data_IF_247740377735
#
_entry.id   IF_247740377735
#
_cell.length_a   1.000
_cell.length_b   1.000
_cell.length_c   1.000
_cell.angle_alpha   90.00
_cell.angle_beta   90.00
_cell.angle_gamma   90.00
#
_symmetry.space_group_name_H-M   'P 1'
#
loop_
_entity.id
_entity.type
_entity.pdbx_description
1 polymer ?
#
# COMPACT_ATOMS: atom_id res chain seq x y z
N UNK A 1 46.99 -0.83 50.92
CA UNK A 1 45.87 0.02 50.95
C UNK A 1 44.48 -0.39 49.58
N UNK A 2 43.51 -0.85 50.19
CA UNK A 2 42.42 -0.82 49.42
C UNK A 2 41.39 -0.26 49.29
N UNK A 3 40.84 0.46 48.64
CA UNK A 3 39.61 1.25 48.94
C UNK A 3 38.77 0.83 48.44
N UNK A 4 37.58 0.20 49.20
CA UNK A 4 36.75 0.06 48.18
C UNK A 4 35.26 1.46 48.51
N UNK A 5 34.61 1.43 47.35
CA UNK A 5 33.80 1.81 46.90
C UNK A 5 32.25 1.34 46.88
N UNK A 6 31.45 1.86 48.13
CA UNK A 6 30.23 1.47 48.22
C UNK A 6 29.19 2.22 47.24
N UNK A 7 28.32 1.56 46.53
CA UNK A 7 27.21 2.21 45.84
C UNK A 7 26.15 2.01 46.50
N UNK A 8 25.57 3.19 46.90
CA UNK A 8 24.25 3.51 47.77
C UNK A 8 23.16 3.88 46.70
N UNK A 9 22.10 2.45 46.42
CA UNK A 9 21.11 2.60 45.72
C UNK A 9 19.55 3.29 46.43
N UNK A 10 19.66 4.72 45.98
CA UNK A 10 18.04 4.62 46.15
C UNK A 10 16.96 4.50 45.65
N UNK A 11 16.11 3.72 46.58
CA UNK A 11 15.22 3.00 46.15
C UNK A 11 14.21 3.92 46.16
N UNK A 12 13.42 4.61 44.88
CA UNK A 12 12.19 5.40 44.86
C UNK A 12 11.10 4.53 44.98
N UNK A 13 10.41 4.37 45.72
CA UNK A 13 9.15 3.35 45.75
C UNK A 13 7.76 5.04 45.30
N UNK A 14 7.29 4.91 44.17
CA UNK A 14 6.46 5.22 43.63
C UNK A 14 4.65 4.31 43.30
N UNK A 15 4.11 4.86 44.37
CA UNK A 15 2.57 3.87 44.86
C UNK A 15 1.80 4.12 43.34
N UNK A 16 1.94 3.36 42.56
CA UNK A 16 0.67 4.13 41.05
C UNK A 16 -0.31 3.11 41.18
N UNK A 17 -1.67 3.73 41.86
CA UNK A 17 -2.68 2.87 41.83
C UNK A 17 -3.32 2.80 40.68
N UNK A 18 -3.22 1.27 40.50
CA UNK A 18 -3.53 0.59 39.50
C UNK A 18 -4.86 0.34 39.39
N UNK A 19 -5.18 0.42 38.33
CA UNK A 19 -6.87 -0.13 37.55
C UNK A 19 -6.49 -0.78 36.91
N UNK A 20 -7.30 -1.98 37.55
CA UNK A 20 -7.63 -3.73 37.23
C UNK A 20 -8.40 -3.93 35.97
N UNK A 21 -7.64 -3.54 34.56
CA UNK A 21 -8.43 -4.19 33.25
C UNK A 21 -8.32 -5.69 33.20
N UNK A 22 -9.44 -6.11 33.67
CA UNK A 22 -9.37 -7.24 32.83
C UNK A 22 -9.15 -7.55 31.49
N UNK A 23 -8.47 -8.01 31.08
CA UNK A 23 -8.20 -8.04 29.53
C UNK A 23 -9.13 -9.60 29.25
N UNK A 24 -9.97 -9.82 28.44
CA UNK A 24 -10.49 -10.54 28.01
C UNK A 24 -9.44 -11.85 27.69
N UNK A 25 -9.51 -12.85 28.13
CA UNK A 25 -8.41 -13.64 26.82
C UNK A 25 -8.49 -13.52 25.31
N UNK A 26 -7.72 -13.55 25.02
CA UNK A 26 -7.62 -13.58 23.52
C UNK A 26 -8.11 -15.05 23.06
N UNK A 27 -8.92 -15.04 21.99
CA UNK A 27 -9.26 -16.40 20.90
C UNK A 27 -7.94 -16.93 21.07
N UNK A 28 -7.74 -17.97 21.45
CA UNK A 28 -6.63 -18.90 20.45
C UNK A 28 -6.92 -19.43 19.51
N UNK A 29 -6.45 -18.66 18.36
CA UNK A 29 -6.76 -19.11 17.50
C UNK A 29 -6.46 -21.03 17.22
N UNK A 30 -7.28 -21.41 16.57
CA UNK A 30 -7.80 -22.56 16.39
C UNK A 30 -6.81 -23.33 15.04
N UNK A 31 -5.40 -23.51 15.05
CA UNK A 31 -4.37 -24.12 14.00
C UNK A 31 -5.72 -24.56 13.07
N UNK A 32 -5.60 -24.12 11.76
CA UNK A 32 -6.62 -24.59 10.77
C UNK A 32 -5.63 -25.46 10.35
N UNK A 33 -5.87 -26.62 10.27
CA UNK A 33 -5.00 -28.07 10.03
C UNK A 33 -4.15 -27.66 8.72
N UNK A 34 -2.80 -27.58 8.86
CA UNK A 34 -2.05 -27.45 7.76
C UNK A 34 -2.44 -28.17 6.50
N UNK A 35 -3.12 -27.78 5.36
CA UNK A 35 -3.51 -28.76 4.08
C UNK A 35 -2.13 -29.90 3.83
N UNK A 36 -2.45 -30.70 3.64
CA UNK A 36 -1.01 -31.95 3.30
C UNK A 36 -0.44 -31.44 1.99
N UNK A 37 0.82 -31.44 2.17
CA UNK A 37 1.67 -30.81 1.49
C UNK A 37 1.58 -32.17 0.12
N UNK A 38 1.36 -31.01 -1.08
CA UNK A 38 1.15 -31.63 -2.35
C UNK A 38 2.21 -32.84 -2.37
N UNK A 39 2.23 -34.48 -2.65
CA UNK A 39 2.85 -35.39 -2.71
C UNK A 39 3.24 -35.33 -4.59
N UNK A 40 4.80 -34.35 -4.33
CA UNK A 40 5.36 -34.73 -4.97
C UNK A 40 6.11 -35.97 -5.98
N UNK A 41 6.42 -36.41 -7.34
CA UNK A 41 7.15 -37.73 -7.36
C UNK A 41 8.43 -37.26 -7.14
N UNK A 42 9.43 -38.69 -6.53
CA UNK A 42 10.40 -39.03 -6.15
C UNK A 42 11.62 -38.21 -7.60
N UNK A 43 12.34 -36.97 -7.53
CA UNK A 43 12.86 -36.10 -7.90
C UNK A 43 13.94 -37.15 -8.48
N UNK A 44 14.24 -37.15 -10.00
CA UNK A 44 16.19 -37.69 -10.12
C UNK A 44 16.93 -36.55 -9.95
N UNK A 45 16.48 -35.53 -10.54
CA UNK A 45 17.58 -34.15 -10.99
C UNK A 45 16.85 -32.70 -9.40
N UNK A 46 17.76 -31.94 -9.05
CA UNK A 46 17.43 -31.06 -8.62
C UNK A 46 18.11 -29.95 -9.01
N UNK A 47 17.68 -28.67 -9.55
CA UNK A 47 18.58 -27.19 -9.80
C UNK A 47 17.89 -26.17 -8.74
N UNK A 48 18.81 -25.62 -8.09
CA UNK A 48 18.97 -24.49 -7.96
C UNK A 48 19.28 -23.21 -8.69
N UNK A 49 18.35 -22.19 -8.43
CA UNK A 49 18.77 -20.81 -9.47
C UNK A 49 18.38 -19.77 -9.02
N UNK A 50 18.87 -18.44 -9.23
CA UNK A 50 17.89 -17.38 -8.94
C UNK A 50 17.43 -16.51 -9.78
N UNK A 51 16.35 -15.49 -9.90
CA UNK A 51 15.83 -14.50 -10.53
C UNK A 51 17.10 -13.92 -11.03
N UNK A 52 18.01 -13.86 -10.21
CA UNK A 52 19.00 -12.37 -11.10
C UNK A 52 20.09 -13.47 -11.51
N UNK A 53 19.87 -14.61 -12.71
CA UNK A 53 20.86 -14.78 -13.23
C UNK A 53 21.30 -15.79 -12.38
N UNK A 54 21.80 -16.36 -11.67
CA UNK A 54 22.62 -17.14 -10.56
C UNK A 54 23.19 -16.40 -9.48
N UNK A 55 23.09 -14.97 -9.69
CA UNK A 55 23.75 -14.12 -7.98
C UNK A 55 22.55 -13.87 -7.80
N UNK A 56 23.26 -13.17 -6.58
CA UNK A 56 21.67 -12.41 -5.49
C UNK A 56 22.57 -10.55 -4.86
N UNK A 57 21.48 -10.50 -4.84
CA UNK A 57 21.90 -9.03 -4.63
C UNK A 57 22.07 -8.23 -3.45
N UNK A 58 23.29 -7.65 -3.34
CA UNK A 58 23.53 -7.41 -2.22
C UNK A 58 22.39 -6.70 -0.95
N UNK A 59 21.45 -7.06 -0.65
CA UNK A 59 20.44 -5.98 0.26
C UNK A 59 19.00 -5.87 -0.47
N UNK A 60 19.00 -6.88 -1.50
CA UNK A 60 17.77 -6.75 -2.62
C UNK A 60 17.35 -8.35 -2.35
N UNK A 61 16.41 -8.26 -1.60
CA UNK A 61 15.22 -9.69 -2.10
C UNK A 61 15.52 -10.78 -3.25
N UNK A 62 15.97 -11.81 -3.80
CA UNK A 62 16.40 -12.42 -4.45
C UNK A 62 15.57 -13.74 -4.69
N UNK A 63 14.31 -13.65 -5.70
CA UNK A 63 13.80 -15.15 -5.51
C UNK A 63 14.49 -16.01 -5.81
N UNK A 64 14.39 -17.29 -5.13
CA UNK A 64 15.41 -18.73 -5.22
C UNK A 64 13.97 -19.47 -6.47
N UNK A 65 14.52 -19.85 -7.13
CA UNK A 65 13.71 -20.98 -8.17
C UNK A 65 14.23 -22.41 -8.09
N UNK A 66 13.40 -23.19 -7.66
CA UNK A 66 13.87 -24.63 -7.72
C UNK A 66 13.26 -25.58 -8.88
N UNK A 67 13.87 -25.92 -9.63
CA UNK A 67 13.29 -27.18 -10.31
C UNK A 67 13.72 -28.50 -10.43
N UNK A 68 12.61 -29.16 -9.78
CA UNK A 68 13.27 -30.68 -9.23
C UNK A 68 12.07 -31.59 -11.05
N UNK A 69 13.38 -32.28 -11.46
CA UNK A 69 12.76 -32.99 -12.59
C UNK A 69 12.28 -34.67 -11.98
N UNK A 70 11.55 -35.12 -12.40
CA UNK A 70 10.61 -36.75 -12.18
C UNK A 70 11.34 -37.72 -12.58
N UNK A 71 11.49 -38.60 -12.67
CA UNK A 71 11.66 -39.35 -14.04
C UNK A 71 11.10 -39.90 -15.35
N UNK A 72 9.77 -39.08 -15.33
CA UNK A 72 9.52 -38.89 -16.82
C UNK A 72 10.21 -38.14 -17.43
N UNK A 73 10.92 -37.08 -16.62
CA UNK A 73 11.25 -35.19 -17.05
C UNK A 73 10.56 -34.26 -17.01
N UNK A 74 9.53 -34.73 -16.24
CA UNK A 74 8.30 -33.27 -15.98
C UNK A 74 9.02 -32.11 -15.03
N UNK A 75 8.74 -31.31 -14.96
CA UNK A 75 9.81 -30.09 -14.01
C UNK A 75 8.45 -29.34 -13.43
N UNK A 76 9.16 -29.59 -12.08
CA UNK A 76 8.38 -29.34 -11.11
C UNK A 76 9.15 -28.29 -10.29
N UNK A 77 8.42 -26.81 -10.82
CA UNK A 77 9.08 -25.71 -10.30
C UNK A 77 8.10 -24.96 -8.96
N UNK A 78 9.26 -24.20 -8.37
CA UNK A 78 8.17 -23.49 -7.22
C UNK A 78 7.67 -22.08 -7.15
N UNK A 79 6.50 -21.77 -6.90
CA UNK A 79 5.70 -20.74 -6.94
C UNK A 79 6.70 -19.20 -7.11
N UNK A 80 6.42 -18.53 -7.91
CA UNK A 80 6.73 -16.78 -8.07
C UNK A 80 7.33 -16.77 -8.98
N UNK A 81 8.82 -16.41 -9.03
CA UNK A 81 9.48 -16.12 -10.05
C UNK A 81 9.77 -16.97 -11.23
N UNK A 82 9.59 -18.45 -10.73
CA UNK A 82 9.63 -19.61 -11.65
C UNK A 82 8.55 -20.50 -12.50
N UNK A 83 7.44 -19.04 -11.90
CA UNK A 83 6.22 -19.64 -12.49
C UNK A 83 5.54 -20.66 -12.45
N UNK A 84 5.97 -21.58 -11.30
CA UNK A 84 5.71 -23.06 -11.02
C UNK A 84 4.48 -22.79 -10.10
N UNK A 85 4.00 -24.07 -10.09
CA UNK A 85 2.92 -24.12 -8.72
C UNK A 85 3.18 -25.27 -7.58
N UNK A 86 4.24 -25.86 -7.37
CA UNK A 86 5.02 -26.32 -6.12
C UNK A 86 5.34 -25.39 -4.96
N UNK A 87 4.19 -25.26 -3.70
CA UNK A 87 4.65 -24.47 -2.79
C UNK A 87 5.63 -24.55 -2.13
N UNK A 88 6.14 -23.61 -1.44
CA UNK A 88 7.67 -23.26 -0.82
C UNK A 88 7.56 -24.42 0.53
N UNK A 89 6.27 -24.80 1.11
CA UNK A 89 5.96 -25.77 2.13
C UNK A 89 6.42 -27.35 1.87
N UNK A 90 6.81 -27.47 0.75
CA UNK A 90 7.01 -28.66 0.25
C UNK A 90 8.66 -28.91 -0.18
N UNK A 91 9.19 -28.31 0.40
CA UNK A 91 10.55 -27.98 0.96
C UNK A 91 10.96 -27.73 1.99
N UNK A 92 12.04 -28.25 2.18
CA UNK A 92 13.27 -28.22 3.55
C UNK A 92 14.80 -27.18 3.09
N UNK A 93 14.98 -26.01 3.67
CA UNK A 93 16.03 -25.15 3.12
C UNK A 93 17.17 -24.78 4.66
N UNK A 94 18.25 -24.78 4.11
CA UNK A 94 19.29 -24.18 4.75
C UNK A 94 19.94 -23.21 3.97
N UNK A 95 20.09 -22.03 4.77
CA UNK A 95 20.64 -21.05 4.14
C UNK A 95 22.27 -20.70 5.00
N UNK A 96 23.36 -20.54 3.94
CA UNK A 96 24.29 -19.65 4.51
C UNK A 96 24.70 -18.53 3.98
N UNK A 97 25.20 -17.61 5.30
CA UNK A 97 25.23 -16.17 4.91
C UNK A 97 23.88 -15.40 4.19
N UNK A 98 22.74 -16.06 4.09
CA UNK A 98 21.86 -15.20 3.94
C UNK A 98 20.31 -15.63 4.64
N UNK A 99 19.39 -15.79 4.31
CA UNK A 99 18.10 -16.19 4.96
C UNK A 99 16.95 -16.24 3.84
N UNK A 100 16.24 -17.17 4.14
CA UNK A 100 15.04 -17.26 2.66
C UNK A 100 13.55 -17.52 3.67
N UNK A 101 12.98 -16.23 2.93
CA UNK A 101 11.65 -16.42 3.62
C UNK A 101 10.65 -17.11 3.19
N UNK A 102 9.79 -17.87 3.68
CA UNK A 102 8.89 -18.44 3.47
C UNK A 102 8.39 -18.50 2.27
N UNK A 103 8.26 -17.28 1.49
CA UNK A 103 8.08 -17.13 -0.20
C UNK A 103 9.08 -17.25 -0.42
N UNK A 104 10.15 -18.07 -0.35
CA UNK A 104 11.65 -18.56 -1.22
C UNK A 104 12.67 -17.08 -1.33
N UNK A 105 12.50 -15.88 -0.90
CA UNK A 105 12.99 -14.80 -0.74
C UNK A 105 14.50 -14.89 -0.43
N UNK A 106 15.32 -14.94 -1.47
CA UNK A 106 16.57 -14.91 -0.29
C UNK A 106 17.32 -13.95 -0.17
N UNK A 107 17.83 -13.60 0.77
CA UNK A 107 18.41 -12.39 1.56
C UNK A 107 19.64 -12.23 2.16
N UNK A 108 20.66 -11.73 1.82
CA UNK A 108 22.36 -12.07 2.26
C UNK A 108 22.20 -11.15 3.55
N UNK A 109 22.84 -11.55 4.90
CA UNK A 109 22.61 -11.09 5.99
C UNK A 109 24.12 -11.52 6.69
N UNK A 110 24.63 -10.03 7.42
CA UNK A 110 25.86 -9.96 7.77
C UNK A 110 25.90 -8.47 7.47
N UNK A 111 27.13 -8.26 7.82
CA UNK A 111 28.15 -6.79 7.57
C UNK A 111 28.43 -7.07 5.95
N UNK A 112 27.60 -5.75 5.41
CA UNK A 112 28.53 -6.37 4.04
C UNK A 112 29.55 -6.05 3.37
N UNK A 113 30.24 -5.09 3.99
CA UNK A 113 31.78 -5.70 4.25
C UNK A 113 32.18 -6.84 4.23
N UNK A 114 31.76 -7.17 4.74
CA UNK A 114 32.06 -8.82 4.53
C UNK A 114 31.82 -9.84 3.97
N UNK A 115 30.57 -9.37 3.38
CA UNK A 115 29.89 -9.92 2.64
C UNK A 115 30.52 -9.77 1.03
N UNK A 116 31.74 -8.84 0.53
CA UNK A 116 32.55 -8.90 -0.14
C UNK A 116 33.24 -9.97 -0.68
N UNK A 117 33.00 -10.46 -1.75
CA UNK A 117 33.94 -11.94 -2.24
C UNK A 117 33.17 -13.25 -1.59
N UNK A 118 32.11 -12.97 -1.03
CA UNK A 118 31.31 -14.44 -0.51
C UNK A 118 30.40 -14.67 -1.42
N UNK A 119 29.68 -15.59 -1.30
CA UNK A 119 28.68 -16.59 -1.79
C UNK A 119 27.86 -16.50 -0.47
N UNK A 120 26.21 -16.58 -1.39
CA UNK A 120 25.36 -17.35 -0.20
C UNK A 120 25.02 -18.85 -0.65
N UNK A 121 25.44 -19.66 -0.21
CA UNK A 121 24.92 -21.18 0.36
C UNK A 121 23.66 -21.41 0.32
N UNK A 122 23.32 -21.89 -0.39
CA UNK A 122 21.67 -22.91 0.02
C UNK A 122 21.72 -24.34 -0.54
N UNK A 123 21.16 -24.86 0.61
CA UNK A 123 20.87 -26.33 0.82
C UNK A 123 19.34 -26.48 0.62
N UNK A 124 18.72 -27.51 -0.45
CA UNK A 124 17.46 -27.73 -0.45
C UNK A 124 17.17 -28.76 -0.45
N UNK A 125 16.37 -29.61 -0.04
CA UNK A 125 15.28 -30.93 -0.18
C UNK A 125 13.83 -31.05 -0.48
N UNK A 126 13.24 -31.97 -0.90
CA UNK A 126 11.85 -32.07 -0.65
C UNK A 126 11.52 -32.33 0.53
N UNK A 127 10.61 -32.31 1.19
CA UNK A 127 9.89 -32.71 2.49
C UNK A 127 9.53 -34.39 2.17
N UNK A 128 8.87 -34.42 1.14
CA UNK A 128 9.27 -35.89 0.94
C UNK A 128 9.78 -36.88 0.99
N UNK A 129 11.61 -36.66 0.70
CA UNK A 129 12.58 -37.01 0.29
C UNK A 129 13.80 -36.43 0.44
N UNK A 130 14.13 -35.85 2.03
CA UNK A 130 14.89 -35.40 2.75
C UNK A 130 16.54 -35.77 2.41
N UNK A 131 16.68 -36.87 1.81
CA UNK A 131 18.15 -37.74 1.27
C UNK A 131 18.15 -37.19 -0.43
N UNK A 132 17.45 -36.38 -0.66
CA UNK A 132 17.24 -36.22 -2.14
C UNK A 132 18.18 -34.33 -2.25
N UNK A 133 18.58 -34.20 -0.93
CA UNK A 133 19.48 -32.71 -0.65
C UNK A 133 20.50 -32.28 -1.87
N UNK A 134 20.25 -31.15 -2.22
CA UNK A 134 21.18 -30.27 -3.26
C UNK A 134 21.58 -29.01 -2.80
N UNK A 135 22.55 -28.93 -3.16
CA UNK A 135 23.64 -27.84 -3.03
C UNK A 135 24.06 -26.61 -3.51
N UNK A 136 23.57 -25.36 -3.37
CA UNK A 136 24.68 -24.25 -4.65
C UNK A 136 24.93 -23.32 -3.75
N UNK A 137 25.49 -22.81 -4.66
CA UNK A 137 26.17 -21.05 -4.03
C UNK A 137 26.50 -20.32 -5.06
N UNK A 138 25.66 -19.07 -4.66
CA UNK A 138 25.74 -17.86 -5.80
C UNK A 138 26.06 -16.66 -5.28
N UNK A 139 27.08 -16.28 -5.98
CA UNK A 139 27.62 -15.39 -5.73
C UNK A 139 27.19 -13.39 -5.17
N UNK A 140 27.43 -13.15 -4.03
CA UNK A 140 26.80 -11.76 -3.99
C UNK A 140 27.30 -10.66 -4.88
N UNK A 141 26.22 -10.27 -5.32
CA UNK A 141 26.37 -8.76 -6.15
C UNK A 141 26.08 -7.53 -5.77
N UNK A 142 26.89 -6.88 -5.79
CA UNK A 142 26.46 -5.13 -5.65
C UNK A 142 26.51 -3.91 -6.92
N UNK A 143 26.46 -5.03 -8.15
CA UNK A 143 26.17 -4.39 -9.19
C UNK A 143 24.66 -4.85 -9.65
N UNK A 144 24.02 -4.18 -8.62
CA UNK A 144 22.67 -4.24 -8.54
C UNK A 144 21.74 -3.28 -8.46
N UNK A 145 20.24 -3.33 -8.97
CA UNK A 145 19.57 -1.51 -9.15
C UNK A 145 18.71 -1.87 -7.82
N UNK A 146 19.23 -0.84 -7.21
CA UNK A 146 18.69 -0.96 -5.33
C UNK A 146 17.82 0.41 -6.16
N UNK A 147 16.82 0.03 -5.41
CA UNK A 147 16.08 1.15 -5.12
C UNK A 147 14.96 1.03 -3.36
N UNK A 148 15.21 2.74 -3.06
CA UNK A 148 15.03 3.22 -1.92
C UNK A 148 13.59 3.86 -2.43
N UNK A 149 11.67 3.78 -1.84
CA UNK A 149 10.85 4.19 -1.76
C UNK A 149 10.29 4.65 -0.78
N UNK A 150 9.97 6.31 -0.51
CA UNK A 150 9.58 6.84 0.10
C UNK A 150 8.14 7.47 -0.48
N UNK A 151 7.94 7.03 -0.84
CA UNK A 151 6.44 8.09 -1.75
C UNK A 151 5.37 8.25 -0.90
N UNK A 152 4.50 9.24 -0.95
CA UNK A 152 3.62 9.77 -0.38
C UNK A 152 2.23 9.30 -0.13
N UNK A 153 1.72 8.46 0.94
CA UNK A 153 0.24 8.07 0.65
C UNK A 153 -1.03 8.54 -0.16
N UNK A 154 -1.28 7.47 -1.16
CA UNK A 154 -2.35 8.33 -1.61
C UNK A 154 -3.62 8.58 -0.73
N UNK A 155 -4.32 9.37 -1.46
CA UNK A 155 -5.33 10.14 -0.95
C UNK A 155 -6.70 9.34 -0.52
N UNK A 156 -7.55 8.50 0.36
CA UNK A 156 -8.80 7.95 0.03
C UNK A 156 -9.80 8.73 -0.58
N UNK A 157 -10.43 7.84 -1.31
CA UNK A 157 -11.54 8.29 -2.07
C UNK A 157 -12.76 8.75 -1.36
N UNK A 158 -13.43 9.87 -1.44
CA UNK A 158 -14.48 10.31 -1.04
C UNK A 158 -15.96 9.19 -1.03
N UNK A 159 -16.64 9.06 0.02
CA UNK A 159 -17.53 8.23 0.19
C UNK A 159 -18.92 8.77 -0.92
N UNK A 160 -19.88 8.31 -1.35
CA UNK A 160 -20.41 8.21 -2.23
C UNK A 160 -21.90 8.64 -1.19
N UNK A 161 -22.69 9.53 -1.37
CA UNK A 161 -23.97 10.09 -1.43
C UNK A 161 -25.20 8.87 -0.74
N UNK A 162 -25.80 8.65 0.18
CA UNK A 162 -26.49 7.60 0.32
C UNK A 162 -28.01 8.79 -0.52
N UNK A 163 -28.93 7.35 -1.48
CA UNK A 163 -30.05 8.19 -1.51
C UNK A 163 -31.33 8.25 -1.05
N UNK A 164 -32.03 9.50 -1.01
CA UNK A 164 -32.91 9.86 -0.31
C UNK A 164 -34.39 8.36 -0.59
N UNK A 165 -34.81 8.51 0.55
CA UNK A 165 -36.17 7.86 0.79
C UNK A 165 -37.32 7.91 -0.31
N UNK A 166 -37.58 6.80 -1.05
CA UNK A 166 -39.05 7.76 -1.98
C UNK A 166 -40.45 7.20 -0.11
N UNK A 167 -41.08 8.50 -1.19
CA UNK A 167 -42.28 8.80 -0.28
C UNK A 167 -43.56 8.06 -0.40
N UNK A 168 -44.09 7.73 0.77
CA UNK A 168 -45.51 6.81 0.56
C UNK A 168 -47.03 7.54 0.03
N UNK A 169 -46.98 6.48 -0.76
CA UNK A 169 -48.57 7.81 -1.80
C UNK A 169 -49.47 7.68 -0.81
N UNK A 170 -50.46 8.88 -1.23
CA UNK A 170 -51.39 9.26 -0.45
C UNK A 170 -52.62 7.88 0.00
N UNK A 171 -53.36 8.01 0.96
CA UNK A 171 -54.36 7.07 0.84
C UNK A 171 -55.84 7.56 0.14
N UNK A 172 -56.36 6.38 0.14
CA UNK A 172 -57.51 6.22 -1.16
C UNK A 172 -58.70 6.24 0.38
N UNK A 173 -59.61 7.57 0.08
CA UNK A 173 -60.41 7.32 1.01
C UNK A 173 -62.02 7.29 0.15
N UNK A 174 -62.86 7.18 1.15
CA UNK A 174 -64.44 6.98 0.31
C UNK A 174 -64.58 8.03 -0.27
N UNK A 175 -65.27 7.88 -1.41
CA UNK A 175 -65.89 8.79 -2.46
C UNK A 175 -67.36 9.11 -2.47
N UNK A 176 -68.16 8.30 -1.43
CA UNK A 176 -69.54 8.09 -1.46
C UNK A 176 -70.10 7.92 0.02
N UNK A 177 -71.37 8.40 0.04
CA UNK A 177 -71.72 7.96 1.37
C UNK A 177 -71.27 9.17 2.56
N UNK A 178 -71.93 8.68 4.17
CA UNK A 178 -71.53 9.94 5.09
C UNK A 178 -69.85 10.06 5.37
N UNK A 179 -69.25 8.99 5.38
CA UNK A 179 -67.81 8.71 5.41
C UNK A 179 -67.00 9.53 3.98
N UNK A 180 -67.63 9.94 3.22
CA UNK A 180 -66.98 10.59 1.82
C UNK A 180 -66.02 11.62 2.06
N UNK A 181 -64.45 12.20 1.90
CA UNK A 181 -63.80 12.42 2.12
C UNK A 181 -62.39 12.96 0.79
N UNK A 182 -62.04 13.41 1.02
CA UNK A 182 -61.04 13.71 -0.28
C UNK A 182 -59.62 12.89 -0.04
N UNK A 183 -59.22 12.45 -1.15
CA UNK A 183 -57.66 11.18 -0.86
C UNK A 183 -56.87 12.29 -0.39
N UNK A 184 -55.80 11.23 0.27
CA UNK A 184 -54.56 12.16 1.17
C UNK A 184 -53.37 12.65 -0.16
N UNK A 185 -52.93 13.48 0.21
CA UNK A 185 -52.00 13.76 -0.99
C UNK A 185 -50.95 12.72 -0.22
N UNK A 186 -49.57 12.58 -1.68
CA UNK A 186 -48.70 11.81 -1.32
C UNK A 186 -47.36 12.50 -0.86
N UNK A 187 -47.24 12.06 0.09
CA UNK A 187 -45.48 12.17 0.36
C UNK A 187 -44.37 12.86 -0.43
N UNK A 188 -43.59 13.54 0.20
CA UNK A 188 -42.50 14.16 -0.21
C UNK A 188 -41.17 13.23 -0.39
N UNK A 189 -40.23 12.74 -1.66
CA UNK A 189 -39.19 12.26 -1.56
C UNK A 189 -38.19 12.85 -0.61
N UNK A 190 -37.62 11.73 -0.14
CA UNK A 190 -35.91 12.58 0.50
C UNK A 190 -34.76 12.79 -0.51
N UNK A 191 -34.79 13.93 0.17
CA UNK A 191 -33.06 14.53 -0.35
C UNK A 191 -32.15 13.36 -0.60
N UNK A 192 -31.27 13.18 -1.32
CA UNK A 192 -29.85 12.85 -1.56
C UNK A 192 -28.96 13.29 -0.84
N UNK A 193 -28.60 12.57 -0.52
CA UNK A 193 -27.35 13.24 0.69
C UNK A 193 -25.97 13.51 -0.56
N UNK A 194 -25.57 14.13 -0.09
CA UNK A 194 -23.76 14.51 -1.01
C UNK A 194 -23.17 13.85 -0.54
N UNK A 195 -22.09 13.56 -1.50
CA UNK A 195 -20.95 12.80 -1.67
C UNK A 195 -20.15 13.74 -1.04
N UNK A 196 -18.92 12.57 -0.56
CA UNK A 196 -17.93 13.41 0.35
C UNK A 196 -16.61 13.50 -0.44
N UNK A 197 -16.14 14.51 -0.72
CA UNK A 197 -14.01 15.01 -1.07
C UNK A 197 -13.56 13.91 -1.15
N UNK A 198 -12.70 13.83 -2.39
CA UNK A 198 -11.80 12.96 -2.03
C UNK A 198 -10.45 13.68 -1.20
N UNK A 199 -9.80 12.72 -0.08
CA UNK A 199 -8.29 13.64 0.60
C UNK A 199 -7.39 13.63 -0.80
N UNK A 200 -6.20 14.42 0.47
CA UNK A 200 -5.42 14.94 -0.22
C UNK A 200 -4.26 13.84 0.02
N UNK A 201 -3.37 13.41 -1.08
CA UNK A 201 -2.56 12.93 -1.26
C UNK A 201 -1.12 13.14 -0.38
N UNK A 202 -0.52 12.24 0.26
CA UNK A 202 0.47 13.04 1.42
C UNK A 202 1.60 13.35 0.53
N UNK A 203 2.51 13.75 1.23
CA UNK A 203 3.83 14.34 0.40
C UNK A 203 4.68 13.40 0.81
N UNK A 204 5.93 13.08 -0.72
CA UNK A 204 6.74 12.37 -0.71
C UNK A 204 7.70 12.77 0.67
N UNK A 205 8.60 11.78 0.54
CA UNK A 205 9.58 12.17 2.01
C UNK A 205 10.80 12.88 1.94
N UNK A 206 11.16 13.38 2.78
CA UNK A 206 12.37 14.17 2.54
C UNK A 206 13.71 13.16 2.84
N UNK A 207 15.00 13.55 1.92
CA UNK A 207 16.16 12.39 2.30
C UNK A 207 17.18 13.24 2.33
N UNK A 208 18.01 12.82 2.83
CA UNK A 208 19.72 13.14 3.12
C UNK A 208 20.72 12.01 2.65
N UNK A 209 21.64 12.45 1.90
CA UNK A 209 22.28 11.05 1.27
C UNK A 209 23.61 11.40 1.60
N UNK A 210 24.49 10.84 2.33
CA UNK A 210 25.91 10.16 2.66
C UNK A 210 26.53 9.42 1.57
N UNK A 211 27.49 10.16 0.70
CA UNK A 211 28.28 9.01 -0.07
C UNK A 211 29.79 9.34 -0.35
N UNK A 212 30.13 8.34 -0.01
CA UNK A 212 31.49 8.02 0.32
C UNK A 212 31.95 6.65 -0.90
N UNK A 213 33.33 7.53 -2.02
CA UNK A 213 33.58 5.93 -2.28
C UNK A 213 34.76 5.17 -1.29
N UNK A 214 34.89 3.56 -1.18
CA UNK A 214 35.37 2.89 -0.27
C UNK A 214 36.57 2.22 -1.29
N UNK A 215 37.29 1.25 -0.74
CA UNK A 215 37.95 0.47 -1.29
C UNK A 215 37.68 -0.68 -0.58
N UNK A 216 36.52 -2.41 -1.06
CA UNK A 216 36.37 -3.44 -0.31
C UNK A 216 36.84 -4.37 -0.81
N UNK A 217 37.14 -5.42 -0.21
CA UNK A 217 37.95 -7.05 -0.50
C UNK A 217 39.22 -6.37 -0.84
N UNK A 218 39.98 -7.90 -0.69
CA UNK A 218 41.69 -7.94 -1.43
C UNK A 218 41.83 -7.35 -2.84
N UNK A 219 41.02 -7.00 -3.59
CA UNK A 219 41.09 -6.44 -4.71
C UNK A 219 41.24 -5.05 -4.67
N UNK A 220 40.65 -4.79 -3.69
CA UNK A 220 40.65 -3.00 -3.35
C UNK A 220 39.67 -2.44 -4.46
N UNK A 221 38.42 -3.06 -4.65
CA UNK A 221 37.31 -2.33 -5.90
C UNK A 221 37.00 -1.42 -5.05
N UNK A 222 36.64 0.07 -6.25
CA UNK A 222 36.13 0.76 -5.29
C UNK A 222 34.81 0.92 -5.82
N UNK A 223 34.04 1.01 -4.67
CA UNK A 223 31.93 0.61 -4.22
C UNK A 223 31.62 2.22 -3.60
N UNK A 224 30.75 2.71 -4.05
CA UNK A 224 29.87 3.64 -3.05
C UNK A 224 29.22 3.12 -2.12
N UNK A 225 29.23 3.86 -0.89
CA UNK A 225 28.89 3.87 0.42
C UNK A 225 28.06 4.79 0.38
N UNK A 226 26.08 4.45 0.37
CA UNK A 226 25.59 5.66 0.63
C UNK A 226 24.69 4.95 1.57
N UNK A 227 24.75 5.98 2.47
CA UNK A 227 23.41 5.97 3.72
C UNK A 227 22.10 7.05 3.62
N UNK A 228 21.06 6.34 3.09
CA UNK A 228 20.17 7.32 2.86
C UNK A 228 19.51 7.72 4.35
N UNK A 229 19.10 8.48 5.04
CA UNK A 229 18.69 9.26 5.99
C UNK A 229 16.92 9.66 5.42
N UNK A 230 16.24 8.98 6.13
CA UNK A 230 14.91 10.18 5.55
C UNK A 230 14.62 10.46 7.12
N UNK A 231 14.89 11.93 6.68
CA UNK A 231 14.07 13.08 7.79
C UNK A 231 12.77 12.57 8.00
N UNK A 232 11.96 12.21 7.19
CA UNK A 232 10.32 12.13 7.74
C UNK A 232 10.47 11.14 8.56
N UNK A 233 10.73 10.05 8.55
CA UNK A 233 11.02 8.72 9.62
C UNK A 233 11.80 9.04 10.44
N UNK A 234 13.10 9.49 10.40
CA UNK A 234 14.42 9.06 11.36
C UNK A 234 15.20 8.14 10.82
N UNK A 235 14.47 7.43 9.72
CA UNK A 235 15.26 6.28 9.20
C UNK A 235 16.68 6.14 8.17
N UNK A 236 17.74 5.19 9.00
CA UNK A 236 19.00 5.38 7.98
C UNK A 236 19.08 3.78 7.69
N UNK A 237 19.39 3.56 6.07
CA UNK A 237 19.68 2.32 5.27
C UNK A 237 20.82 2.54 4.81
N UNK A 238 21.65 1.60 5.27
CA UNK A 238 23.05 1.86 4.29
C UNK A 238 23.09 0.90 2.94
N UNK A 239 23.58 1.16 1.67
CA UNK A 239 23.93 1.08 0.88
C UNK A 239 25.05 0.42 -0.31
N UNK A 240 25.56 -0.48 -0.86
CA UNK A 240 26.72 -0.67 -0.91
C UNK A 240 26.56 -0.78 -2.81
N UNK A 241 27.47 0.30 -3.43
CA UNK A 241 26.92 -0.34 -4.95
C UNK A 241 28.05 -0.26 -5.90
N UNK A 242 28.34 -1.46 -6.61
CA UNK A 242 30.19 -1.21 -7.38
C UNK A 242 29.08 -0.63 -8.52
N UNK A 243 30.19 0.88 -8.84
CA UNK A 243 29.83 1.82 -9.90
C UNK A 243 29.64 1.00 -11.18
N UNK A 244 30.10 -0.25 -11.64
CA UNK A 244 30.45 -0.76 -12.91
C UNK A 244 29.10 -1.53 -13.27
N UNK A 245 28.36 -1.72 -12.26
CA UNK A 245 26.53 -2.05 -13.28
C UNK A 245 25.71 -1.49 -11.72
N UNK A 246 26.06 -1.14 -11.21
CA UNK A 246 24.73 -1.08 -9.48
C UNK A 246 24.53 0.59 -9.78
N UNK A 247 22.95 0.57 -9.46
CA UNK A 247 22.65 2.10 -9.47
C UNK A 247 21.43 1.88 -8.37
N UNK A 248 21.16 3.12 -7.36
CA UNK A 248 20.17 3.52 -6.65
C UNK A 248 19.33 4.24 -7.22
N UNK A 249 18.24 3.76 -7.14
CA UNK A 249 16.98 4.57 -7.82
C UNK A 249 16.20 5.05 -6.32
N UNK A 250 15.87 6.39 -6.09
CA UNK A 250 14.79 6.87 -4.83
C UNK A 250 13.69 7.71 -5.57
N UNK A 251 12.71 7.08 -4.86
CA UNK A 251 11.43 7.83 -5.39
C UNK A 251 11.09 8.29 -3.67
N UNK A 252 10.53 9.25 -3.81
CA UNK A 252 10.63 10.18 -3.32
C UNK A 252 9.12 10.86 -3.66
N UNK A 253 8.19 10.42 -4.35
CA UNK A 253 7.61 11.17 -4.92
C UNK A 253 6.33 11.63 -4.22
N UNK A 254 5.15 12.46 -4.37
CA UNK A 254 3.67 12.86 -3.76
C UNK A 254 3.10 11.94 -4.33
N UNK A 255 1.87 11.04 -3.05
CA UNK A 255 1.15 10.50 -3.15
C UNK A 255 -0.50 11.39 -4.15
N UNK A 256 -0.89 10.18 -4.85
CA UNK A 256 -2.17 10.73 -5.50
C UNK A 256 -3.29 11.37 -4.65
N UNK A 257 -4.43 12.47 -4.83
CA UNK A 257 -5.19 12.63 -4.53
C UNK A 257 -6.62 11.53 -4.74
N UNK A 258 -7.69 11.52 -3.93
CA UNK A 258 -8.33 10.88 -4.13
C UNK A 258 -9.37 11.00 -4.53
N UNK A 259 -10.52 10.12 -5.29
CA UNK A 259 -11.49 10.87 -6.01
C UNK A 259 -12.77 11.48 -4.92
N UNK A 260 -13.41 12.48 -5.50
CA UNK A 260 -14.31 12.63 -4.81
C UNK A 260 -15.22 11.35 -4.72
N UNK A 261 -16.14 11.53 -4.14
CA UNK A 261 -17.56 10.86 -3.67
C UNK A 261 -19.02 11.22 -4.77
N UNK A 262 -19.61 10.40 -5.23
CA UNK A 262 -21.21 10.68 -6.18
C UNK A 262 -21.74 11.16 -5.26
N UNK A 263 -23.14 12.36 -5.18
CA UNK A 263 -24.33 12.84 -4.56
C UNK A 263 -25.46 11.58 -4.79
N UNK A 264 -26.14 11.50 -3.74
CA UNK A 264 -27.01 10.47 -3.97
C UNK A 264 -27.81 11.00 -4.93
N UNK A 265 -28.58 9.93 -5.39
CA UNK A 265 -29.96 10.17 -5.69
C UNK A 265 -31.23 10.83 -5.02
N UNK A 266 -31.91 12.02 -4.79
CA UNK A 266 -32.96 12.14 -4.19
C UNK A 266 -34.08 11.01 -4.45
N UNK A 267 -34.86 10.50 -3.47
CA UNK A 267 -36.06 10.05 -3.45
C UNK A 267 -37.56 10.50 -4.26
N UNK A 268 -37.71 9.63 -4.77
CA UNK A 268 -39.83 9.92 -5.42
C UNK A 268 -40.56 10.46 -4.82
N UNK A 269 -41.50 11.20 -5.28
CA UNK A 269 -42.98 11.37 -4.30
C UNK A 269 -43.53 10.35 -4.59
N UNK A 270 -44.45 10.81 -3.70
CA UNK A 270 -45.74 9.58 -3.45
C UNK A 270 -46.64 9.63 -4.05
N UNK A 271 -47.22 9.04 -4.86
CA UNK A 271 -48.51 9.35 -6.00
C UNK A 271 -49.72 9.65 -4.71
N UNK A 272 -51.01 10.41 -5.41
CA UNK A 272 -51.78 11.06 -5.13
C UNK A 272 -53.05 9.80 -4.47
N UNK A 273 -53.60 10.02 -3.22
CA UNK A 273 -54.74 8.85 -3.24
C UNK A 273 -56.16 9.71 -3.70
N UNK A 274 -56.79 8.89 -3.76
CA UNK A 274 -58.14 8.99 -4.29
C UNK A 274 -58.97 9.06 -3.33
N UNK A 275 -60.09 10.09 -3.17
CA UNK A 275 -61.39 10.42 -3.12
C UNK A 275 -62.63 11.40 -3.32
N UNK A 276 -63.21 11.89 -2.65
CA UNK A 276 -64.58 12.73 -3.22
C UNK A 276 -64.01 13.71 -3.53
N UNK A 277 -62.97 14.35 -3.36
CA UNK A 277 -61.62 14.99 -4.78
C UNK A 277 -60.18 14.06 -4.21
N UNK A 278 -59.24 14.12 -5.41
CA UNK A 278 -58.43 13.56 -5.60
C UNK A 278 -57.27 14.45 -4.85
N UNK A 279 -56.28 13.64 -3.73
CA UNK A 279 -54.96 14.31 -3.24
C UNK A 279 -53.99 15.03 -3.95
N UNK A 280 -52.70 15.54 -4.19
CA UNK A 280 -51.84 15.95 -4.74
C UNK A 280 -51.01 14.58 -5.28
N UNK A 281 -50.12 14.94 -5.96
CA UNK A 281 -48.91 14.31 -5.99
C UNK A 281 -47.63 14.54 -5.27
N UNK A 282 -47.20 13.70 -4.53
CA UNK A 282 -45.82 14.45 -3.25
C UNK A 282 -44.43 14.97 -4.35
N UNK A 283 -43.98 15.71 -4.14
CA UNK A 283 -42.64 16.35 -4.80
C UNK A 283 -41.85 15.22 -4.65
N UNK A 284 -40.34 15.18 -5.47
CA UNK A 284 -39.35 14.37 -5.59
C UNK A 284 -38.57 15.11 -4.46
N UNK A 285 -37.85 14.12 -4.00
CA UNK A 285 -36.60 15.02 -3.45
C UNK A 285 -35.16 15.30 -4.15
N UNK A 286 -34.32 16.17 -3.64
CA UNK A 286 -33.37 16.80 -4.59
C UNK A 286 -32.37 15.70 -4.55
N UNK A 287 -31.19 15.46 -5.30
CA UNK A 287 -30.49 15.07 -5.64
C UNK A 287 -29.19 15.31 -4.55
N UNK A 288 -28.31 14.77 -4.11
CA UNK A 288 -26.88 15.73 -3.48
C UNK A 288 -26.00 15.87 -4.22
N UNK A 289 -25.36 17.18 -3.83
CA UNK A 289 -24.22 17.27 -4.51
C UNK A 289 -23.14 16.25 -5.07
N UNK A 290 -21.89 16.37 -5.66
CA UNK A 290 -20.78 15.35 -5.99
C UNK A 290 -19.85 16.04 -4.94
N UNK A 291 -18.74 15.05 -4.44
CA UNK A 291 -17.65 15.53 -4.29
C UNK A 291 -16.77 16.15 -5.07
N UNK A 292 -15.77 16.92 -4.36
CA UNK A 292 -14.30 17.72 -4.93
C UNK A 292 -13.49 16.21 -5.08
N UNK A 293 -12.75 16.15 -5.84
CA UNK A 293 -10.82 15.15 -6.21
C UNK A 293 -10.43 16.07 -5.11
N UNK A 294 -9.23 15.42 -4.63
CA UNK A 294 -8.31 15.41 -3.24
C UNK A 294 -7.08 15.91 -4.25
N UNK A 295 -6.15 17.24 -3.53
CA UNK A 295 -5.21 17.45 -4.40
C UNK A 295 -4.13 16.25 -4.56
N UNK A 296 -3.03 16.23 -5.56
CA UNK A 296 -1.97 15.16 -5.05
C UNK A 296 -0.89 16.10 -4.46
N UNK A 297 -0.31 15.40 -3.71
CA UNK A 297 0.97 15.41 -2.77
C UNK A 297 1.85 15.87 -3.31
N UNK A 298 3.09 16.56 -2.68
CA UNK A 298 4.10 17.40 -3.37
C UNK A 298 5.48 16.27 -3.16
N UNK A 299 6.02 16.39 -4.14
CA UNK A 299 7.75 15.33 -4.18
C UNK A 299 7.97 15.69 -3.01
N UNK A 300 9.33 14.73 -2.59
CA UNK A 300 9.86 15.02 -1.29
C UNK A 300 11.49 15.54 -1.89
N UNK A 301 12.14 16.37 -1.13
CA UNK A 301 13.34 16.58 -1.15
C UNK A 301 14.28 16.01 -0.91
N UNK A 302 15.91 15.48 -1.72
CA UNK A 302 16.63 15.11 -2.08
C UNK A 302 17.58 15.73 -1.63
N UNK A 303 18.83 16.11 -0.55
CA UNK A 303 19.65 16.63 -0.42
C UNK A 303 20.96 15.65 -0.53
N UNK A 304 22.26 16.08 -1.22
CA UNK A 304 23.00 14.44 -1.38
C UNK A 304 24.29 15.61 -0.95
N UNK A 305 25.04 14.53 0.03
CA UNK A 305 26.39 14.97 0.30
C UNK A 305 27.19 14.26 -0.29
N UNK A 306 28.35 14.28 -0.95
CA UNK A 306 28.78 13.44 -1.51
C UNK A 306 30.44 13.95 -1.53
N UNK A 307 31.37 12.92 -1.16
CA UNK A 307 32.45 13.10 -1.43
C UNK A 307 33.53 12.82 -2.56
N UNK A 308 34.10 14.28 -2.61
CA UNK A 308 34.85 14.61 -3.68
C UNK A 308 36.08 13.51 -4.39
N UNK A 309 35.88 12.29 -4.09
CA UNK A 309 36.45 10.98 -4.74
C UNK A 309 35.42 10.36 -5.12
N UNK A 310 34.24 10.45 -5.59
CA UNK A 310 32.88 9.25 -5.41
C UNK A 310 31.61 10.27 -6.43
N UNK A 311 32.31 11.75 -6.63
CA UNK A 311 32.05 12.72 -7.85
C UNK A 311 31.22 12.10 -9.06
N UNK A 312 32.62 11.38 -9.56
CA UNK A 312 32.39 10.96 -10.74
C UNK A 312 31.22 10.29 -11.10
N UNK A 313 30.53 8.96 -9.86
CA UNK A 313 29.49 8.15 -9.58
C UNK A 313 28.15 8.93 -9.24
N UNK A 314 28.15 10.14 -9.64
CA UNK A 314 26.57 10.76 -9.10
C UNK A 314 25.83 10.28 -9.98
N UNK A 315 26.01 10.05 -11.12
CA UNK A 315 24.90 9.44 -12.28
C UNK A 315 24.24 7.97 -11.63
N UNK A 316 25.10 7.40 -11.00
CA UNK A 316 24.32 6.21 -10.56
C UNK A 316 22.95 6.55 -9.33
N UNK A 317 22.80 7.45 -9.33
CA UNK A 317 21.77 8.05 -8.55
C UNK A 317 21.06 8.44 -8.80
N UNK A 318 19.76 8.19 -9.18
CA UNK A 318 18.52 8.29 -10.35
C UNK A 318 17.52 8.91 -9.12
N UNK A 319 16.98 10.15 -8.65
CA UNK A 319 15.92 10.66 -7.88
C UNK A 319 14.56 10.84 -9.07
N UNK A 320 13.14 10.29 -8.64
CA UNK A 320 12.38 10.95 -8.68
C UNK A 320 11.78 11.16 -7.44
N UNK A 321 11.33 12.77 -7.74
CA UNK A 321 10.78 13.63 -7.22
C UNK A 321 9.21 13.92 -7.52
N UNK A 322 8.85 13.29 -8.21
CA UNK A 322 7.58 14.08 -8.69
C UNK A 322 6.63 14.54 -7.62
N UNK A 323 5.31 15.29 -8.39
CA UNK A 323 4.36 15.75 -7.47
C UNK A 323 3.34 14.48 -7.71
N UNK A 324 2.27 14.01 -6.96
CA UNK A 324 1.57 13.57 -7.13
C UNK A 324 0.35 13.85 -8.12
N UNK A 325 -0.78 12.59 -8.20
CA UNK A 325 -1.82 13.71 -9.81
C UNK A 325 -3.03 13.73 -8.44
N UNK A 326 -3.83 15.03 -8.71
CA UNK A 326 -5.40 15.02 -8.16
C UNK A 326 -5.85 14.38 -8.48
N UNK A 327 -6.89 13.94 -7.78
CA UNK A 327 -8.25 12.91 -7.74
C UNK A 327 -9.57 13.63 -8.74
N UNK A 328 -10.31 13.11 -9.20
CA UNK A 328 -11.18 13.76 -10.36
C UNK A 328 -12.53 14.04 -9.23
N UNK A 329 -12.93 15.05 -9.78
CA UNK A 329 -14.50 15.37 -9.08
C UNK A 329 -15.60 14.51 -9.22
N UNK A 330 -16.28 13.89 -8.44
CA UNK A 330 -17.70 13.42 -8.79
C UNK A 330 -18.89 14.14 -9.27
N UNK A 331 -19.80 13.52 -9.83
CA UNK A 331 -21.34 13.78 -10.10
C UNK A 331 -21.62 14.32 -9.09
N UNK A 332 -22.79 15.03 -9.52
CA UNK A 332 -24.13 15.42 -8.48
C UNK A 332 -25.00 13.70 -8.89
N UNK A 333 -25.67 13.85 -7.70
CA UNK A 333 -27.09 13.03 -7.74
C UNK A 333 -28.03 13.63 -8.54
N UNK A 334 -29.05 12.97 -9.40
CA UNK A 334 -29.92 13.14 -9.76
C UNK A 334 -31.19 13.38 -8.82
N UNK A 335 -32.47 14.48 -9.34
CA UNK A 335 -33.39 14.76 -8.60
C UNK A 335 -34.82 13.75 -8.88
N UNK A 336 -35.28 13.06 -7.97
CA UNK A 336 -36.50 12.53 -7.60
C UNK A 336 -37.35 12.76 -8.17
N UNK A 337 -38.28 11.87 -8.87
CA UNK A 337 -39.43 12.37 -9.76
C UNK A 337 -40.44 12.59 -8.76
N UNK A 338 -41.71 13.62 -9.42
CA UNK A 338 -42.70 13.68 -8.38
C UNK A 338 -43.63 12.88 -8.73
N UNK A 339 -44.52 12.62 -7.72
CA UNK A 339 -45.12 11.67 -7.30
C UNK A 339 -46.71 11.95 -8.15
N UNK A 340 -46.82 11.08 -8.95
CA UNK A 340 -48.54 11.14 -9.91
C UNK A 340 -49.55 11.69 -9.19
N UNK A 341 -50.05 12.94 -9.78
CA UNK A 341 -51.59 13.25 -9.64
C UNK A 341 -52.14 12.18 -10.53
N UNK A 342 -53.90 12.37 -10.01
CA UNK A 342 -54.91 11.68 -10.38
C UNK A 342 -56.09 12.83 -11.39
N UNK A 343 -57.23 12.64 -11.81
CA UNK A 343 -57.78 13.40 -13.17
C UNK A 343 -57.75 14.44 -12.41
N UNK A 344 -57.65 15.27 -11.36
CA UNK A 344 -58.08 16.48 -10.82
C UNK A 344 -56.86 17.65 -9.82
N UNK A 345 -55.98 16.25 -9.96
CA UNK A 345 -54.73 16.87 -8.82
C UNK A 345 -53.51 16.79 -9.56
N UNK A 346 -52.69 18.32 -8.96
CA UNK A 346 -51.45 18.50 -9.58
C UNK A 346 -50.74 16.93 -9.34
N UNK A 347 -50.06 17.12 -10.42
CA UNK A 347 -48.69 15.70 -9.87
C UNK A 347 -47.52 17.17 -9.02
N UNK A 348 -47.06 15.94 -8.47
CA UNK A 348 -45.75 16.55 -7.63
C UNK A 348 -44.88 17.12 -8.78
N UNK A 349 -43.51 17.93 -8.42
CA UNK A 349 -42.43 18.72 -9.24
C UNK A 349 -41.30 17.32 -8.64
N UNK A 350 -40.70 17.21 -9.88
CA UNK A 350 -39.64 16.64 -9.83
C UNK A 350 -38.45 17.54 -9.15
N UNK A 351 -37.72 16.74 -8.25
CA UNK A 351 -36.33 17.03 -7.51
C UNK A 351 -35.11 17.97 -8.58
N UNK A 352 -34.68 18.85 -7.81
CA UNK A 352 -33.52 19.35 -8.45
C UNK A 352 -32.51 18.42 -8.16
N UNK A 353 -31.34 18.14 -9.94
CA UNK A 353 -30.31 17.07 -9.68
C UNK A 353 -29.30 18.42 -8.75
N UNK A 354 -28.57 17.43 -7.98
CA UNK A 354 -27.38 17.92 -7.48
C UNK A 354 -26.48 18.68 -8.25
N UNK A 355 -25.51 19.68 -7.86
CA UNK A 355 -24.29 20.03 -8.50
C UNK A 355 -23.12 18.78 -8.64
N UNK A 356 -22.36 18.92 -9.62
CA UNK A 356 -20.92 18.03 -9.56
C UNK A 356 -19.92 18.70 -8.89
N UNK A 357 -19.55 17.98 -8.19
CA UNK A 357 -17.85 18.37 -7.61
C UNK A 357 -17.10 19.48 -8.16
N UNK A 358 -16.87 20.69 -7.60
CA UNK A 358 -16.68 21.50 -7.94
C UNK A 358 -15.23 22.09 -8.57
N UNK A 359 -14.25 20.77 -8.78
CA UNK A 359 -13.22 20.41 -9.87
C UNK A 359 -12.55 19.17 -9.33
N UNK A 360 -11.94 18.88 -10.29
CA UNK A 360 -10.95 17.96 -9.88
C UNK A 360 -9.26 18.50 -8.90
N UNK A 361 -8.78 17.47 -7.82
CA UNK A 361 -7.75 18.23 -7.56
C UNK A 361 -6.30 18.66 -8.02
N UNK A 362 -5.53 19.30 -7.63
CA UNK A 362 -4.65 20.17 -8.37
C UNK A 362 -3.63 18.84 -8.56
N UNK A 363 -2.77 19.18 -9.69
CA UNK A 363 -1.12 18.08 -9.24
C UNK A 363 -0.90 18.76 -8.04
N UNK A 364 0.40 17.50 -7.72
CA UNK A 364 0.86 18.35 -6.50
C UNK A 364 2.02 18.57 -6.98
N UNK A 365 3.23 19.75 -6.42
CA UNK A 365 4.17 19.89 -7.26
C UNK A 365 5.35 19.37 -7.16
N UNK A 366 6.48 19.07 -7.74
CA UNK A 366 7.72 18.53 -7.97
C UNK A 366 8.21 18.44 -6.84
N UNK A 367 9.21 17.80 -6.16
CA UNK A 367 10.34 18.55 -4.94
C UNK A 367 11.13 19.05 -6.02
N UNK A 368 11.99 19.88 -5.00
CA UNK A 368 13.13 20.77 -5.27
C UNK A 368 14.29 19.67 -5.93
N UNK A 369 15.30 20.40 -7.11
CA UNK A 369 16.03 19.34 -7.87
C UNK A 369 17.16 19.16 -6.84
N UNK A 370 17.52 18.13 -6.96
CA UNK A 370 18.58 17.39 -6.03
C UNK A 370 19.52 18.30 -5.91
N UNK A 371 19.83 18.51 -4.27
CA UNK A 371 20.42 19.56 -4.14
C UNK A 371 22.03 18.88 -3.58
N UNK A 372 23.31 18.94 -4.21
CA UNK A 372 24.07 18.38 -4.40
C UNK A 372 25.22 19.15 -3.51
N UNK A 373 26.09 18.65 -2.38
CA UNK A 373 26.72 19.20 -1.65
C UNK A 373 28.07 18.22 -1.67
N UNK A 374 29.22 19.09 -2.15
CA UNK A 374 30.36 18.08 -2.40
C UNK A 374 31.18 18.68 -1.07
N UNK A 375 31.43 17.84 -0.14
CA UNK A 375 31.73 17.86 1.40
C UNK A 375 33.00 16.47 1.34
N UNK A 376 33.96 16.44 2.52
CA UNK A 376 34.48 15.77 2.51
C UNK A 376 33.53 14.56 3.62
N UNK A 377 32.84 13.73 3.47
CA UNK A 377 32.20 12.24 3.84
C UNK A 377 33.30 11.76 4.49
N UNK A 378 32.87 11.10 5.21
CA UNK A 378 33.66 9.84 6.23
C UNK A 378 33.00 9.14 5.94
N UNK A 379 33.39 7.90 5.76
CA UNK A 379 33.11 6.45 5.54
C UNK A 379 32.37 5.86 6.71
N UNK A 380 31.36 5.36 6.86
CA UNK A 380 30.28 5.28 7.98
C UNK A 380 30.92 4.44 9.47
N UNK A 381 32.33 3.84 8.40
CA UNK A 381 33.13 3.24 9.59
C UNK A 381 34.33 3.21 9.30
#
# INVERSE_FOLDING_TARGET
MRTLFANVCWLLVTVGIGACATTAPEPVATETPLAAAPQLPPPQHIVLSTSASGMVCAGVDTQLIITAIDAQGRPWITQGAGGGEVPWNAWQFQALNATVSADGLLRPVGDFQALVDQSVGVRAAPVAYPERMVESFFPISFACPYVFAADGQAGQNGANGMPGAAAPPGANLPTSGPGAAPGQDGGTGGDGQNGADGERGGDGHNLELEVALVQVGAAQQPMLQVMVHDASTGGKTPYFIDPVGGTLHLSVRGGNGGAGGAGGVGGDGGAAGAGTTDGNGGNGGKGGDGGMGGDGGNGGQVRVRIDKSARPYQSFLVVDASGGMGGPAAPGGQGGGGGAGRTYSNPGNRGANGAPGAGDGRLGTPGSAVQWQYVRVKPLW
#
